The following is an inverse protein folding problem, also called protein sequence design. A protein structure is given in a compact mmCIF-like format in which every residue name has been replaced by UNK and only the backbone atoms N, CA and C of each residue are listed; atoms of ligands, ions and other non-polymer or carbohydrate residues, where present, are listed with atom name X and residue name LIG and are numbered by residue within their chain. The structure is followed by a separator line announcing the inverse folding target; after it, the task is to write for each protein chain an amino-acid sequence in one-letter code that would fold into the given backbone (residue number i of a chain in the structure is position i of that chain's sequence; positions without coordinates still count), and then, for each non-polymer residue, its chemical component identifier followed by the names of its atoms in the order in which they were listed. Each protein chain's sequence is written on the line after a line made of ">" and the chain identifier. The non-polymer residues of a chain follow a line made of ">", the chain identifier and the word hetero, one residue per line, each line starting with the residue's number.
data_IF_320156657135
#
_entry.id   IF_320156657135
#
_cell.length_a   1.000
_cell.length_b   1.000
_cell.length_c   1.000
_cell.angle_alpha   90.00
_cell.angle_beta   90.00
_cell.angle_gamma   90.00
#
_symmetry.space_group_name_H-M   'P 1'
#
loop_
_entity.id
_entity.type
_entity.pdbx_description
1 polymer ?
#
# COMPACT_ATOMS: atom_id res chain seq x y z
N UNK A 1 19.40 -26.02 -32.98
CA UNK A 1 19.47 -26.66 -31.57
C UNK A 1 20.92 -25.53 -31.32
N UNK A 2 20.47 -25.07 -29.66
CA UNK A 2 21.24 -25.03 -28.69
C UNK A 2 21.12 -23.99 -27.50
N UNK A 3 20.06 -24.71 -26.75
CA UNK A 3 19.17 -24.22 -25.57
C UNK A 3 20.32 -24.99 -24.61
N UNK A 4 21.52 -24.14 -24.06
CA UNK A 4 22.07 -24.64 -22.37
C UNK A 4 22.61 -23.33 -21.94
N UNK A 5 21.48 -22.92 -20.63
CA UNK A 5 21.93 -22.95 -19.79
C UNK A 5 22.74 -21.80 -19.04
N UNK A 6 22.47 -20.36 -18.83
CA UNK A 6 23.02 -19.54 -18.10
C UNK A 6 22.20 -19.93 -16.48
N UNK A 7 22.57 -21.01 -16.07
CA UNK A 7 21.95 -21.18 -14.74
C UNK A 7 23.19 -20.87 -13.65
N UNK A 8 23.64 -19.75 -13.73
CA UNK A 8 25.31 -19.75 -13.27
C UNK A 8 24.95 -18.28 -12.35
N UNK A 9 23.97 -17.22 -12.33
CA UNK A 9 23.59 -16.31 -12.36
C UNK A 9 22.72 -15.85 -10.90
N UNK A 10 22.22 -17.62 -10.60
CA UNK A 10 21.56 -17.21 -9.07
C UNK A 10 21.86 -17.19 -7.90
N UNK A 11 22.61 -18.49 -7.57
CA UNK A 11 23.55 -18.98 -6.67
C UNK A 11 24.34 -17.57 -5.94
N UNK A 12 25.36 -17.30 -6.91
CA UNK A 12 25.96 -16.19 -5.86
C UNK A 12 25.23 -14.93 -5.33
N UNK A 13 24.49 -14.61 -6.14
CA UNK A 13 23.52 -13.27 -5.56
C UNK A 13 22.47 -13.64 -4.26
N UNK A 14 22.45 -15.27 -4.18
CA UNK A 14 21.44 -15.47 -3.09
C UNK A 14 22.75 -15.79 -1.68
N UNK A 15 24.06 -15.66 -1.93
CA UNK A 15 25.16 -15.95 -0.86
C UNK A 15 25.24 -14.82 -0.52
N UNK A 16 25.57 -13.88 -1.01
CA UNK A 16 25.53 -12.17 -0.23
C UNK A 16 24.40 -11.81 -0.14
N UNK A 17 23.10 -12.03 -0.26
CA UNK A 17 22.07 -11.56 -0.15
C UNK A 17 21.41 -11.54 1.43
N UNK A 18 21.74 -13.26 1.49
CA UNK A 18 21.44 -14.00 2.98
C UNK A 18 21.97 -13.28 4.12
N UNK A 19 22.97 -13.19 4.45
CA UNK A 19 23.57 -12.80 5.97
C UNK A 19 22.73 -10.84 5.88
N UNK A 20 22.60 -10.28 4.98
CA UNK A 20 21.89 -8.73 5.21
C UNK A 20 20.62 -9.06 5.17
N UNK A 21 19.90 -10.27 4.79
CA UNK A 21 17.87 -10.43 5.45
C UNK A 21 18.47 -10.78 6.76
N UNK A 22 19.23 -11.71 7.59
CA UNK A 22 19.40 -12.02 8.47
C UNK A 22 19.74 -10.77 9.79
N UNK A 23 20.30 -9.66 9.10
CA UNK A 23 21.13 -8.60 10.09
C UNK A 23 20.11 -7.71 10.14
N UNK A 24 19.14 -7.28 9.69
CA UNK A 24 18.06 -6.21 9.18
C UNK A 24 16.73 -6.94 9.05
N UNK A 25 15.53 -5.97 10.30
CA UNK A 25 14.54 -7.24 9.77
C UNK A 25 13.82 -6.25 9.56
N UNK A 26 14.46 -5.64 8.52
CA UNK A 26 13.54 -4.79 7.58
C UNK A 26 12.38 -5.17 6.65
N UNK A 27 13.25 -6.12 6.05
CA UNK A 27 12.88 -7.37 4.63
C UNK A 27 11.66 -7.97 5.27
N UNK A 28 10.89 -7.91 4.44
CA UNK A 28 9.26 -8.88 4.79
C UNK A 28 9.13 -9.49 3.31
N UNK A 29 8.65 -10.70 3.67
CA UNK A 29 7.88 -11.66 1.91
C UNK A 29 6.70 -11.22 2.49
N UNK A 30 5.85 -10.91 3.68
CA UNK A 30 4.15 -11.13 4.15
C UNK A 30 4.26 -9.71 5.18
N UNK A 31 3.27 -9.38 4.65
CA UNK A 31 2.92 -7.87 5.73
C UNK A 31 2.79 -8.84 6.99
N UNK A 32 3.41 -7.44 7.79
CA UNK A 32 3.62 -8.44 9.43
C UNK A 32 3.55 -7.08 10.42
N UNK A 33 3.32 -7.52 11.54
CA UNK A 33 3.24 -6.09 12.62
C UNK A 33 4.51 -5.52 12.57
N UNK A 34 4.34 -4.67 12.07
CA UNK A 34 5.51 -3.47 12.45
C UNK A 34 4.71 -3.07 13.61
N UNK A 35 5.49 -2.07 14.43
CA UNK A 35 4.86 -1.18 15.31
C UNK A 35 4.68 0.32 14.01
N UNK A 36 3.73 1.03 14.96
CA UNK A 36 3.49 2.03 14.18
C UNK A 36 5.11 3.13 13.91
N UNK A 37 5.01 3.59 12.97
CA UNK A 37 6.21 4.33 12.24
C UNK A 37 6.23 5.55 13.45
N UNK A 38 7.28 5.80 13.69
CA UNK A 38 7.71 7.08 15.17
C UNK A 38 7.64 7.99 14.22
N UNK A 39 6.16 8.59 13.77
CA UNK A 39 5.73 9.87 13.56
C UNK A 39 4.56 10.50 13.99
N UNK A 40 4.62 11.66 13.81
CA UNK A 40 2.97 12.38 14.10
C UNK A 40 2.07 11.42 13.10
N UNK A 41 0.98 11.17 13.62
CA UNK A 41 -0.03 10.57 13.27
C UNK A 41 -0.40 11.29 11.80
N UNK A 42 -0.35 11.26 11.24
CA UNK A 42 -1.41 12.44 9.40
C UNK A 42 -2.62 12.61 9.81
N UNK A 43 -2.53 14.16 10.08
CA UNK A 43 -4.13 14.99 9.95
C UNK A 43 -4.33 15.67 8.74
N UNK A 44 -5.55 14.76 8.39
CA UNK A 44 -6.04 14.92 7.26
C UNK A 44 -7.20 15.79 6.94
N UNK A 45 -6.80 16.95 6.28
CA UNK A 45 -7.50 18.31 6.72
C UNK A 45 -8.77 18.46 5.14
N UNK A 46 -10.24 18.51 5.57
CA UNK A 46 -11.15 18.73 4.99
C UNK A 46 -11.60 20.47 4.30
N UNK A 47 -11.83 20.49 3.49
CA UNK A 47 -12.05 21.87 2.65
C UNK A 47 -13.22 22.20 3.75
N UNK A 48 -13.83 23.53 4.02
CA UNK A 48 -14.68 23.82 4.60
C UNK A 48 -16.05 23.57 4.60
N UNK A 49 -16.29 23.27 3.06
CA UNK A 49 -17.83 22.82 2.79
C UNK A 49 -18.02 21.32 2.44
N UNK A 50 -17.36 20.11 3.26
CA UNK A 50 -17.03 19.46 3.28
C UNK A 50 -18.60 18.60 3.15
N UNK A 51 -19.28 17.73 2.66
CA UNK A 51 -20.22 17.09 3.21
C UNK A 51 -20.23 15.38 3.38
N UNK A 52 -20.34 15.05 4.54
CA UNK A 52 -20.28 13.32 4.48
C UNK A 52 -20.83 12.49 3.94
N UNK A 53 -19.82 11.72 3.40
CA UNK A 53 -20.29 10.72 1.91
C UNK A 53 -20.97 8.96 2.50
N UNK A 54 -21.57 8.40 2.15
CA UNK A 54 -22.05 7.62 2.68
C UNK A 54 -22.36 6.02 1.20
N UNK A 55 -21.44 5.89 0.73
CA UNK A 55 -21.47 4.59 -0.67
C UNK A 55 -22.64 4.27 -0.24
N UNK A 56 -23.47 3.52 -1.29
CA UNK A 56 -25.23 2.50 -1.32
C UNK A 56 -24.32 1.03 -0.40
N UNK A 57 -25.26 0.33 0.07
CA UNK A 57 -24.71 -1.21 -0.19
C UNK A 57 -25.11 -1.50 -1.18
N UNK A 58 -23.77 -2.77 -1.80
CA UNK A 58 -23.97 -2.94 -3.13
C UNK A 58 -24.38 -4.64 -2.86
N UNK A 59 -24.75 -5.06 -3.53
CA UNK A 59 -25.21 -6.62 -3.57
C UNK A 59 -23.31 -7.35 -4.34
N UNK A 60 -23.25 -8.43 -3.32
CA UNK A 60 -21.94 -9.09 -3.57
C UNK A 60 -21.84 -10.75 -4.23
N UNK A 61 -21.14 -11.12 -4.84
CA UNK A 61 -21.65 -12.48 -5.08
C UNK A 61 -21.06 -12.91 -3.30
N UNK A 62 -21.30 -14.20 -3.52
CA UNK A 62 -20.43 -15.17 -1.97
C UNK A 62 -19.47 -15.25 -1.22
N UNK A 63 -18.68 -15.73 -3.22
CA UNK A 63 -17.27 -15.79 -3.04
C UNK A 63 -16.56 -15.00 -2.78
N UNK A 64 -17.02 -13.27 -3.26
CA UNK A 64 -16.46 -12.09 -2.73
C UNK A 64 -16.21 -11.56 -1.66
N UNK A 65 -18.28 -12.09 -1.20
CA UNK A 65 -17.91 -11.42 0.52
C UNK A 65 -17.09 -12.26 1.41
N UNK A 66 -17.09 -13.50 1.03
CA UNK A 66 -15.94 -14.33 1.70
C UNK A 66 -14.31 -13.89 1.56
N UNK A 67 -14.09 -13.69 0.50
CA UNK A 67 -12.69 -12.78 0.14
C UNK A 67 -12.69 -11.36 0.70
N UNK A 68 -13.78 -10.55 1.27
CA UNK A 68 -13.77 -9.54 1.95
C UNK A 68 -13.82 -9.64 3.55
N UNK A 69 -14.71 -10.44 3.70
CA UNK A 69 -14.70 -10.84 5.82
C UNK A 69 -13.02 -11.22 5.78
N UNK A 70 -12.68 -12.17 4.84
CA UNK A 70 -11.13 -12.86 5.31
C UNK A 70 -10.08 -12.41 5.44
N UNK A 71 -10.52 -10.90 3.99
CA UNK A 71 -9.49 -9.62 3.87
C UNK A 71 -9.22 -9.01 4.94
N UNK A 72 -10.46 -8.22 5.41
CA UNK A 72 -10.43 -7.46 6.49
C UNK A 72 -10.59 -8.07 7.38
N UNK A 73 -10.41 -9.15 8.20
CA UNK A 73 -10.04 -9.81 9.31
C UNK A 73 -8.22 -10.30 9.64
N UNK A 74 -7.76 -10.46 8.56
CA UNK A 74 -6.25 -10.23 8.32
C UNK A 74 -5.70 -8.41 8.63
N UNK A 75 -6.65 -7.50 8.51
CA UNK A 75 -6.04 -6.66 8.68
C UNK A 75 -6.21 -5.62 9.98
N UNK A 76 -7.28 -6.35 10.31
CA UNK A 76 -8.23 -6.10 12.08
C UNK A 76 -7.04 -6.82 12.91
N UNK A 77 -6.66 -8.03 12.43
CA UNK A 77 -5.30 -8.69 13.36
C UNK A 77 -3.93 -7.96 13.33
N UNK A 78 -3.85 -7.67 11.95
CA UNK A 78 -2.87 -6.62 11.90
C UNK A 78 -2.78 -5.18 12.61
N UNK A 79 -3.58 -4.81 12.98
CA UNK A 79 -4.09 -3.61 13.75
C UNK A 79 -3.80 -2.29 13.24
N UNK A 80 -3.99 -2.69 11.54
CA UNK A 80 -4.28 -1.45 10.65
C UNK A 80 -5.69 -1.20 10.51
N UNK A 81 -6.58 -1.56 10.60
CA UNK A 81 -8.01 -1.34 10.81
C UNK A 81 -8.90 -1.65 11.63
N UNK A 82 -9.69 -1.05 12.01
CA UNK A 82 -10.73 -0.91 13.01
C UNK A 82 -12.05 -0.77 13.10
N UNK A 83 -13.01 -1.54 13.34
CA UNK A 83 -14.34 -1.38 13.36
C UNK A 83 -15.20 -0.01 13.70
N UNK A 84 -15.59 0.49 13.14
CA UNK A 84 -15.94 2.26 13.44
C UNK A 84 -17.57 2.19 13.03
N UNK A 85 -18.58 1.93 13.65
CA UNK A 85 -19.93 1.82 13.44
C UNK A 85 -20.64 3.46 13.28
N UNK A 86 -20.06 4.42 14.00
CA UNK A 86 -20.53 5.52 14.20
C UNK A 86 -19.69 6.56 12.76
N UNK A 87 -18.46 5.83 11.91
CA UNK A 87 -18.18 6.54 10.48
C UNK A 87 -19.06 7.21 10.12
N UNK A 88 -18.71 8.48 9.57
CA UNK A 88 -19.96 9.08 8.66
C UNK A 88 -19.55 8.66 7.18
N UNK A 89 -18.81 8.13 7.08
CA UNK A 89 -17.44 7.93 5.81
C UNK A 89 -17.93 6.77 5.34
N UNK A 90 -18.33 6.39 4.69
CA UNK A 90 -17.93 5.17 3.37
C UNK A 90 -18.48 5.04 2.25
N UNK A 91 -16.50 4.34 1.91
CA UNK A 91 -16.47 4.26 0.58
C UNK A 91 -16.70 3.03 0.09
N UNK A 92 -17.28 3.07 -1.79
CA UNK A 92 -17.73 1.96 -1.73
C UNK A 92 -16.49 0.49 -2.41
N UNK A 93 -16.63 -0.50 -2.03
CA UNK A 93 -15.45 -1.67 -2.29
C UNK A 93 -15.36 -2.25 -3.47
N UNK A 94 -14.43 -2.31 -3.73
CA UNK A 94 -14.12 -3.13 -5.15
C UNK A 94 -13.11 -4.49 -4.64
N UNK A 95 -13.32 -5.46 -5.38
CA UNK A 95 -12.06 -7.03 -5.45
C UNK A 95 -11.44 -6.01 -7.05
N UNK A 96 -9.91 -6.46 -7.09
CA UNK A 96 -9.31 -6.40 -7.75
C UNK A 96 -8.04 -7.68 -7.81
N UNK A 97 -8.58 -8.45 -8.16
CA UNK A 97 -7.85 -9.58 -8.29
C UNK A 97 -7.39 -10.28 -6.84
N UNK A 98 -6.50 -10.19 -5.76
CA UNK A 98 -6.23 -10.62 -4.86
C UNK A 98 -6.44 -9.46 -3.44
N UNK A 99 -6.56 -8.62 -3.67
CA UNK A 99 -6.66 -7.18 -3.11
C UNK A 99 -8.18 -6.49 -2.78
N UNK A 100 -8.50 -5.93 -1.63
CA UNK A 100 -9.61 -5.00 -1.66
C UNK A 100 -8.97 -3.22 -2.33
N UNK A 101 -10.22 -2.74 -2.62
CA UNK A 101 -10.06 -1.35 -3.22
C UNK A 101 -11.10 -0.90 -3.16
N UNK A 102 -10.90 0.38 -2.68
CA UNK A 102 -12.04 1.29 -2.11
C UNK A 102 -11.65 2.44 -3.22
N UNK A 103 -12.65 3.33 -3.55
CA UNK A 103 -13.34 4.48 -4.07
C UNK A 103 -12.86 5.29 -3.28
N UNK A 104 -11.91 6.01 -3.04
CA UNK A 104 -11.74 7.43 -2.51
C UNK A 104 -11.91 8.66 -3.70
N UNK A 105 -12.55 8.80 -4.42
CA UNK A 105 -12.89 10.18 -5.14
C UNK A 105 -13.45 10.75 -4.50
N UNK A 106 -14.58 10.46 -4.18
CA UNK A 106 -15.68 11.11 -3.57
C UNK A 106 -14.80 11.97 -1.86
N UNK A 107 -13.86 11.29 -1.31
CA UNK A 107 -13.08 11.61 -0.34
C UNK A 107 -11.87 12.51 -0.19
N UNK A 108 -11.50 12.18 -1.73
CA UNK A 108 -10.19 13.08 -1.75
C UNK A 108 -10.64 14.66 -2.68
N UNK A 109 -12.06 14.53 -2.98
CA UNK A 109 -12.56 15.97 -4.06
C UNK A 109 -12.53 16.87 -2.61
N UNK A 110 -12.65 16.36 -1.46
CA UNK A 110 -13.27 17.28 -0.35
C UNK A 110 -12.39 17.25 0.46
N UNK A 111 -11.12 16.86 0.81
CA UNK A 111 -9.68 16.89 1.39
C UNK A 111 -8.96 18.31 0.40
N UNK A 112 -8.28 18.67 1.52
CA UNK A 112 -7.58 19.71 1.23
C UNK A 112 -6.17 19.13 0.50
N UNK A 113 -5.59 19.47 -0.91
CA UNK A 113 -4.44 19.24 -1.55
C UNK A 113 -3.64 19.25 -0.40
N UNK A 114 -2.47 18.29 -0.36
CA UNK A 114 -1.69 18.23 0.12
C UNK A 114 -0.44 18.22 -0.99
N UNK A 115 0.76 18.90 -1.34
CA UNK A 115 1.72 19.20 -2.23
C UNK A 115 2.88 17.44 -1.75
N UNK A 116 2.73 16.88 -2.44
CA UNK A 116 3.98 16.03 -2.49
C UNK A 116 5.07 16.69 -3.17
N UNK A 117 6.39 16.28 -1.88
CA UNK A 117 7.55 16.20 -2.12
C UNK A 117 8.25 15.22 -3.01
N UNK A 118 7.51 14.46 -3.60
CA UNK A 118 8.27 13.96 -4.67
C UNK A 118 9.12 15.19 -4.89
N UNK A 119 10.47 14.40 -5.52
CA UNK A 119 11.13 15.43 -6.93
C UNK A 119 10.38 14.57 -8.18
N UNK A 120 11.20 15.63 -9.34
CA UNK A 120 10.82 15.03 -10.70
C UNK A 120 12.18 13.93 -11.32
N UNK A 121 11.34 12.64 -11.06
CA UNK A 121 12.46 11.21 -11.41
C UNK A 121 13.21 11.97 -12.78
N UNK A 122 13.18 12.69 -13.29
CA UNK A 122 13.84 12.78 -14.46
C UNK A 122 15.21 13.97 -13.88
N UNK A 123 14.90 15.12 -13.67
CA UNK A 123 15.75 15.70 -13.50
C UNK A 123 16.87 14.82 -12.31
N UNK A 124 16.24 13.96 -11.37
CA UNK A 124 16.71 13.74 -10.78
C UNK A 124 18.17 12.40 -11.29
N UNK A 125 17.53 12.20 -12.19
CA UNK A 125 18.53 11.17 -12.98
C UNK A 125 19.30 11.59 -13.58
N UNK A 126 19.11 13.17 -14.33
CA UNK A 126 20.23 13.62 -15.18
C UNK A 126 21.24 14.10 -13.72
N UNK A 127 21.17 14.63 -12.86
CA UNK A 127 21.91 14.48 -11.04
C UNK A 127 23.02 13.39 -11.46
N UNK A 128 22.20 12.23 -11.26
CA UNK A 128 22.84 10.83 -10.77
C UNK A 128 23.59 10.61 -11.81
N UNK A 129 23.40 10.60 -13.15
CA UNK A 129 24.44 9.98 -14.33
C UNK A 129 25.51 10.87 -14.68
N UNK A 130 25.45 12.10 -14.41
CA UNK A 130 26.59 13.35 -14.95
C UNK A 130 27.28 14.29 -13.89
N UNK A 131 27.88 13.77 -13.10
CA UNK A 131 28.65 14.84 -12.72
C UNK A 131 29.72 14.29 -11.70
N UNK A 132 30.56 13.33 -12.53
CA UNK A 132 32.33 12.94 -11.75
C UNK A 132 32.79 13.86 -12.29
N UNK A 133 33.88 14.58 -12.26
CA UNK A 133 35.32 15.05 -12.24
C UNK A 133 36.02 13.99 -13.08
#
# INVERSE_FOLDING_TARGET
>A
MNFLKSKKTSTQATLLVSPLICVYAVWRSVLGYGPPADVRPMVVRMKSDYRSYKAKARKCAPEYQVFLESFNDMLVKLGWVYENPMSRWLAPRYRYANVETLDYKPFNMQTEPMGGLMPNLHVDLENGIGNYP
#
